data_IF_709883821460
#
_entry.id   IF_709883821460
#
_cell.length_a   1.000
_cell.length_b   1.000
_cell.length_c   1.000
_cell.angle_alpha   90.00
_cell.angle_beta   90.00
_cell.angle_gamma   90.00
#
_symmetry.space_group_name_H-M   'P 1'
#
loop_
_entity.id
_entity.type
_entity.pdbx_description
1 polymer ?
#
# COMPACT_ATOMS: atom_id res chain seq x y z
N UNK A 1 3.83 1.81 15.08
CA UNK A 1 5.35 2.25 14.46
C UNK A 1 5.07 2.06 12.94
N UNK A 2 5.16 3.28 12.59
CA UNK A 2 5.41 3.94 11.55
C UNK A 2 6.23 3.41 9.87
N UNK A 3 5.71 2.62 8.72
CA UNK A 3 6.72 2.65 8.03
C UNK A 3 6.43 3.09 6.77
N UNK A 4 7.95 3.09 5.73
CA UNK A 4 7.63 3.81 4.92
C UNK A 4 8.48 3.00 4.10
N UNK A 5 7.90 2.62 2.63
CA UNK A 5 8.76 1.51 1.35
C UNK A 5 8.17 2.56 -0.24
N UNK A 6 9.05 2.91 -0.62
CA UNK A 6 9.46 3.97 -1.61
C UNK A 6 10.12 3.15 -2.79
N UNK A 7 9.87 3.03 -3.94
CA UNK A 7 9.69 2.33 -5.59
C UNK A 7 9.65 0.51 -5.22
N UNK A 8 8.94 0.32 -4.49
CA UNK A 8 8.49 -1.26 -4.63
C UNK A 8 7.80 -1.27 -6.32
N UNK A 9 8.66 -2.33 -6.49
CA UNK A 9 7.90 -3.09 -7.92
C UNK A 9 6.81 -4.07 -7.77
N UNK A 10 5.61 -3.50 -8.26
CA UNK A 10 4.81 -4.34 -8.28
C UNK A 10 4.40 -4.74 -9.48
N UNK A 11 3.69 -6.11 -9.30
CA UNK A 11 3.75 -6.84 -11.14
C UNK A 11 1.75 -6.98 -11.31
N UNK A 12 1.69 -6.12 -12.00
CA UNK A 12 0.27 -5.96 -12.17
C UNK A 12 -0.19 -6.37 -13.83
N UNK A 13 -0.66 -7.15 -14.41
CA UNK A 13 -1.47 -7.47 -15.44
C UNK A 13 0.10 -7.81 -16.37
N UNK A 14 1.25 -8.07 -15.87
CA UNK A 14 2.52 -8.58 -16.44
C UNK A 14 3.24 -6.97 -16.73
N UNK A 15 3.39 -6.14 -15.87
CA UNK A 15 4.03 -4.93 -15.90
C UNK A 15 4.29 -4.76 -14.79
N UNK A 16 5.31 -3.99 -14.46
CA UNK A 16 5.93 -3.64 -13.27
C UNK A 16 5.45 -2.18 -13.24
N UNK A 17 4.98 -2.38 -11.60
CA UNK A 17 4.40 -0.35 -11.56
C UNK A 17 5.21 -0.56 -10.18
N UNK A 18 5.85 1.17 -10.58
CA UNK A 18 6.66 1.33 -8.81
C UNK A 18 5.57 1.91 -8.03
N UNK A 19 5.29 1.18 -6.56
CA UNK A 19 4.68 2.24 -5.38
C UNK A 19 5.28 2.11 -4.15
N UNK A 20 4.64 3.39 -3.85
CA UNK A 20 5.31 3.71 -2.29
C UNK A 20 3.67 3.39 -1.14
N UNK A 21 4.10 3.12 -0.25
CA UNK A 21 3.78 2.62 1.19
C UNK A 21 3.48 3.76 2.40
N UNK A 22 3.29 4.12 2.73
CA UNK A 22 2.75 4.49 4.06
C UNK A 22 2.53 3.92 4.73
N UNK A 23 2.50 3.12 5.96
CA UNK A 23 1.95 2.62 6.69
C UNK A 23 1.69 3.03 8.59
N UNK A 24 0.18 2.77 8.81
CA UNK A 24 -0.14 4.23 9.75
C UNK A 24 0.23 5.57 9.71
N UNK A 25 -0.07 5.98 8.80
CA UNK A 25 0.13 7.27 8.90
C UNK A 25 -0.80 8.40 9.48
N UNK A 26 -1.25 9.33 10.04
CA UNK A 26 -1.97 9.76 10.93
C UNK A 26 -2.68 10.50 9.96
N UNK A 27 -3.68 10.73 9.44
CA UNK A 27 -4.76 11.44 8.56
C UNK A 27 -5.76 11.84 8.83
N UNK A 28 -6.65 12.03 7.66
CA UNK A 28 -7.93 12.46 7.23
C UNK A 28 -8.82 11.14 7.77
N UNK A 29 -8.30 10.24 7.97
CA UNK A 29 -9.01 8.70 8.18
C UNK A 29 -8.31 8.33 9.25
N UNK A 30 -7.76 8.95 10.36
CA UNK A 30 -7.27 8.09 11.60
C UNK A 30 -5.90 7.53 10.89
N UNK A 31 -5.61 6.47 11.77
CA UNK A 31 -4.83 5.97 11.24
C UNK A 31 -4.94 4.79 10.09
N UNK A 32 -4.10 5.30 8.71
CA UNK A 32 -4.52 4.59 7.44
C UNK A 32 -2.93 4.19 7.10
N UNK A 33 -3.34 3.43 5.65
CA UNK A 33 -1.95 3.24 5.02
C UNK A 33 -1.83 3.64 3.64
N UNK A 34 -1.56 4.46 3.18
CA UNK A 34 -1.61 5.20 2.07
C UNK A 34 -0.48 4.28 1.03
N UNK A 35 -1.23 4.11 -0.36
CA UNK A 35 -0.43 3.33 -1.06
C UNK A 35 -0.78 4.47 -2.75
N UNK A 36 0.74 4.87 -2.71
CA UNK A 36 0.53 5.59 -4.27
C UNK A 36 1.38 5.21 -4.98
N UNK A 37 1.10 5.18 -6.74
CA UNK A 37 1.49 4.60 -7.85
C UNK A 37 1.33 5.69 -9.00
N UNK A 38 2.15 6.03 -9.69
CA UNK A 38 1.77 7.16 -11.10
C UNK A 38 0.53 7.75 -10.85
N UNK A 39 0.85 8.83 -9.88
CA UNK A 39 -0.21 9.59 -9.85
C UNK A 39 -1.56 9.21 -9.10
N UNK A 40 -1.86 7.96 -9.08
CA UNK A 40 -3.35 7.56 -8.05
C UNK A 40 -2.93 6.85 -6.82
N UNK A 41 -4.04 7.28 -6.00
CA UNK A 41 -4.11 6.76 -4.64
C UNK A 41 -5.01 5.30 -4.45
N UNK A 42 -4.34 4.47 -3.43
CA UNK A 42 -5.36 3.98 -2.69
C UNK A 42 -5.04 4.03 -1.11
N UNK A 43 -6.18 4.61 0.03
CA UNK A 43 -6.21 4.53 1.37
C UNK A 43 -7.00 3.06 1.60
N UNK A 44 -6.11 2.52 2.24
CA UNK A 44 -7.24 1.45 3.58
C UNK A 44 -6.34 1.78 4.82
N UNK A 45 -7.12 0.63 5.95
CA UNK A 45 -7.85 1.26 6.82
C UNK A 45 -6.68 0.03 7.47
N UNK A 46 -6.21 -0.14 8.78
CA UNK A 46 -5.64 -1.05 9.62
C UNK A 46 -5.75 -2.64 9.39
N UNK A 47 -6.73 -2.76 8.79
CA UNK A 47 -7.49 -3.96 8.48
C UNK A 47 -7.70 -4.17 6.85
N UNK A 48 -6.91 -3.45 5.78
CA UNK A 48 -6.70 -3.24 4.12
C UNK A 48 -8.52 -3.35 4.02
N UNK A 49 -9.62 -2.52 4.56
CA UNK A 49 -10.52 -2.42 4.33
C UNK A 49 -10.33 -0.91 3.43
N UNK A 50 -10.35 -0.84 1.50
CA UNK A 50 -10.63 0.22 0.95
C UNK A 50 -11.56 1.19 1.52
N UNK A 51 -10.87 2.51 1.57
CA UNK A 51 -11.30 3.81 2.48
C UNK A 51 -11.79 4.64 1.19
N UNK A 52 -10.74 4.78 -0.02
CA UNK A 52 -10.57 5.61 -0.74
C UNK A 52 -9.59 5.63 -1.85
N UNK A 53 -10.19 5.52 -2.69
CA UNK A 53 -9.09 4.81 -4.48
C UNK A 53 -9.21 5.75 -5.72
N UNK A 54 -8.68 6.21 -5.95
CA UNK A 54 -8.22 6.52 -7.24
C UNK A 54 -7.74 5.36 -8.35
N UNK A 55 -7.24 4.29 -7.64
CA UNK A 55 -6.60 3.47 -8.78
C UNK A 55 -7.80 2.71 -9.16
N UNK A 56 -7.07 1.77 -10.57
CA UNK A 56 -8.09 0.98 -10.79
C UNK A 56 -8.55 -0.19 -9.85
N UNK A 57 -9.90 -0.87 -10.04
CA UNK A 57 -9.97 -1.74 -9.31
C UNK A 57 -8.79 -3.15 -9.42
N UNK A 58 -8.52 -3.76 -10.15
CA UNK A 58 -7.85 -4.76 -10.43
C UNK A 58 -6.27 -4.49 -9.96
N UNK A 59 -5.79 -3.22 -9.95
CA UNK A 59 -4.65 -2.93 -9.38
C UNK A 59 -4.89 -2.81 -7.61
N UNK A 60 -5.50 -2.74 -7.04
CA UNK A 60 -5.89 -2.83 -5.73
C UNK A 60 -5.45 -3.77 -5.20
N UNK A 61 -5.88 -5.64 -5.20
CA UNK A 61 -5.73 -6.02 -4.40
C UNK A 61 -3.68 -6.38 -4.89
N UNK A 62 -3.14 -6.92 -5.76
CA UNK A 62 -1.83 -7.04 -5.90
C UNK A 62 -1.19 -5.95 -5.09
N UNK A 63 -1.70 -4.71 -4.58
CA UNK A 63 -0.60 -3.39 -3.90
C UNK A 63 -1.30 -3.91 -2.62
N UNK A 64 -2.21 -3.96 -2.26
CA UNK A 64 -2.27 -4.64 -0.87
C UNK A 64 -1.61 -6.19 -0.33
N UNK A 65 -1.48 -6.86 -0.90
CA UNK A 65 -0.79 -8.04 -1.01
C UNK A 65 0.76 -7.71 -0.79
N UNK A 66 1.19 -6.97 -1.77
CA UNK A 66 2.43 -6.84 -1.18
C UNK A 66 3.03 -5.90 -0.38
N UNK A 67 1.95 -5.23 0.54
CA UNK A 67 2.53 -4.34 1.64
C UNK A 67 2.30 -4.96 2.67
N UNK A 68 1.00 -6.05 2.68
CA UNK A 68 1.22 -7.07 4.07
C UNK A 68 2.21 -8.36 3.69
N UNK A 69 3.00 -8.31 2.56
CA UNK A 69 4.34 -8.83 2.48
C UNK A 69 5.38 -8.54 2.78
N UNK A 70 5.23 -6.85 2.73
CA UNK A 70 6.54 -6.32 3.65
C UNK A 70 6.65 -6.17 4.61
N UNK A 71 5.27 -5.79 5.30
CA UNK A 71 4.79 -5.91 6.76
C UNK A 71 5.18 -6.99 7.63
N UNK A 72 5.09 -7.90 6.81
CA UNK A 72 5.50 -9.62 7.22
C UNK A 72 6.98 -9.48 7.49
N UNK A 73 7.59 -9.51 6.27
CA UNK A 73 8.96 -9.39 6.34
C UNK A 73 9.97 -8.73 7.40
N UNK A 74 9.29 -7.42 7.53
CA UNK A 74 9.77 -6.22 9.00
C UNK A 74 9.42 -6.71 10.16
N UNK A 75 8.16 -7.34 10.56
CA UNK A 75 8.00 -7.58 11.74
C UNK A 75 8.87 -8.98 12.59
N UNK A 76 9.34 -10.00 11.03
CA UNK A 76 10.31 -11.01 11.75
C UNK A 76 11.64 -10.76 11.81
N UNK A 77 11.73 -9.25 11.51
CA UNK A 77 13.64 -8.77 11.52
C UNK A 77 13.11 -7.83 12.47
N UNK A 78 12.44 -7.29 13.44
CA UNK A 78 12.47 -7.05 14.55
C UNK A 78 12.37 -7.80 16.38
#
# INVERSE_FOLDING_TARGET
MEYEFNDIPVEIDGEAHAVDYRYRESGKYGLACYITSEGKQLVVDEDFEVLESTMPKHWKQPMIDRLVALLAVRRRNV
#
